data_IF_832471660320
#
_entry.id   IF_832471660320
#
_cell.length_a   1.000
_cell.length_b   1.000
_cell.length_c   1.000
_cell.angle_alpha   90.00
_cell.angle_beta   90.00
_cell.angle_gamma   90.00
#
_symmetry.space_group_name_H-M   'P 1'
#
loop_
_entity.id
_entity.type
_entity.pdbx_description
1 polymer ?
#
# COMPACT_ATOMS: atom_id res chain seq x y z
N UNK A 1 -9.12 -19.89 15.51
CA UNK A 1 -8.22 -19.89 15.06
C UNK A 1 -8.14 -20.26 13.62
N UNK A 2 -7.28 -19.22 12.96
CA UNK A 2 -7.27 -19.45 11.79
C UNK A 2 -6.48 -20.97 11.33
N UNK A 3 -6.47 -21.41 10.23
CA UNK A 3 -5.44 -22.19 9.79
C UNK A 3 -4.37 -21.17 9.10
N UNK A 4 -3.34 -22.03 9.07
CA UNK A 4 -1.82 -21.56 8.56
C UNK A 4 -2.38 -21.10 6.75
N UNK A 5 -2.99 -21.98 6.17
CA UNK A 5 -3.36 -21.81 5.01
C UNK A 5 -4.29 -20.59 4.21
N UNK A 6 -5.22 -20.31 5.88
CA UNK A 6 -6.10 -19.30 5.45
C UNK A 6 -5.39 -17.87 5.31
N UNK A 7 -4.53 -17.73 6.95
CA UNK A 7 -3.46 -16.57 6.79
C UNK A 7 -3.23 -16.47 5.64
N UNK A 8 -2.08 -17.31 5.15
CA UNK A 8 -1.27 -17.53 3.79
C UNK A 8 -2.40 -16.70 2.51
N UNK A 9 -3.49 -16.99 2.77
CA UNK A 9 -4.52 -16.57 1.45
C UNK A 9 -4.92 -15.21 1.74
N UNK A 10 -5.15 -15.11 2.78
CA UNK A 10 -5.87 -13.36 3.42
C UNK A 10 -3.96 -12.58 3.19
N UNK A 11 -3.39 -12.83 3.34
CA UNK A 11 -1.90 -12.27 3.50
C UNK A 11 -1.69 -11.75 1.79
N UNK A 12 -2.12 -13.09 0.71
CA UNK A 12 -1.86 -12.62 -0.67
C UNK A 12 -3.19 -11.77 -1.16
N UNK A 13 -4.20 -12.08 -0.82
CA UNK A 13 -5.07 -10.68 -1.15
C UNK A 13 -4.86 -9.49 -0.50
N UNK A 14 -4.59 -9.52 0.59
CA UNK A 14 -4.01 -8.12 1.29
C UNK A 14 -3.13 -7.47 0.26
N UNK A 15 -2.04 -8.07 0.36
CA UNK A 15 -0.84 -7.80 -1.06
C UNK A 15 -1.30 -7.35 -2.51
N UNK A 16 -2.07 -8.20 -2.94
CA UNK A 16 -2.64 -7.98 -4.35
C UNK A 16 -3.20 -6.53 -4.64
N UNK A 17 -4.36 -6.12 -3.24
CA UNK A 17 -5.09 -4.89 -3.05
C UNK A 17 -4.04 -3.42 -2.97
N UNK A 18 -2.78 -3.92 -2.33
CA UNK A 18 -1.84 -3.04 -2.13
C UNK A 18 -1.43 -2.89 -3.26
N UNK A 19 -1.12 -3.45 -4.10
CA UNK A 19 0.04 -3.65 -5.64
C UNK A 19 -1.65 -2.90 -6.73
N UNK A 20 -2.46 -3.41 -6.66
CA UNK A 20 -3.52 -3.08 -7.13
C UNK A 20 -3.73 -1.21 -7.02
N UNK A 21 -3.68 -0.97 -5.26
CA UNK A 21 -3.95 0.17 -5.46
C UNK A 21 -2.47 1.33 -5.75
N UNK A 22 -1.05 0.63 -5.39
CA UNK A 22 0.10 1.38 -5.75
C UNK A 22 0.10 1.63 -6.90
N UNK A 23 -0.33 0.99 -8.07
CA UNK A 23 -0.86 0.89 -9.63
C UNK A 23 -2.15 2.22 -9.77
N UNK A 24 -2.91 1.82 -9.50
CA UNK A 24 -3.85 3.50 -9.49
C UNK A 24 -3.28 4.68 -9.10
N UNK A 25 -2.51 4.47 -7.88
CA UNK A 25 -1.99 5.63 -7.45
C UNK A 25 -1.41 6.56 -8.27
N UNK A 26 -0.53 5.56 -8.61
CA UNK A 26 0.65 5.90 -10.18
C UNK A 26 0.51 6.68 -11.26
N UNK A 27 -1.02 6.05 -12.10
CA UNK A 27 -1.73 6.05 -13.48
C UNK A 27 -2.25 7.67 -13.09
N UNK A 28 -2.91 7.89 -11.39
CA UNK A 28 -3.76 9.14 -11.05
C UNK A 28 -2.63 10.43 -11.41
N UNK A 29 -1.33 10.14 -10.63
CA UNK A 29 -0.34 11.07 -10.49
C UNK A 29 0.23 11.28 -12.47
N UNK A 30 0.23 10.42 -13.19
CA UNK A 30 0.56 10.95 -14.27
C UNK A 30 -0.56 11.61 -14.85
N UNK A 31 -1.86 10.98 -14.65
CA UNK A 31 -2.83 12.03 -15.28
C UNK A 31 -2.93 13.48 -14.37
N UNK A 32 -2.42 13.65 -13.44
CA UNK A 32 -2.12 14.86 -12.60
C UNK A 32 -1.41 15.80 -13.14
N UNK A 33 -0.39 15.47 -13.51
CA UNK A 33 1.19 15.96 -13.98
C UNK A 33 0.55 16.41 -15.77
N UNK A 34 -0.44 15.18 -16.47
CA UNK A 34 -0.77 15.74 -17.60
C UNK A 34 -2.00 16.92 -17.53
N UNK A 35 -2.66 17.34 -16.42
CA UNK A 35 -3.67 18.30 -16.06
C UNK A 35 -3.00 19.48 -15.80
N UNK A 36 -1.78 19.42 -15.16
CA UNK A 36 -1.09 20.53 -14.75
C UNK A 36 -0.12 21.12 -16.11
N UNK A 37 -0.39 20.06 -16.76
CA UNK A 37 0.57 21.16 -18.27
C UNK A 37 -0.44 21.45 -18.62
N UNK A 38 -1.45 20.65 -19.04
CA UNK A 38 -3.00 21.62 -19.62
C UNK A 38 -3.13 23.20 -19.19
N UNK A 39 -2.90 22.99 -17.75
CA UNK A 39 -3.24 24.43 -16.97
C UNK A 39 -2.48 25.21 -17.71
N UNK A 40 -1.18 25.13 -17.48
CA UNK A 40 -0.17 25.77 -17.46
C UNK A 40 -0.19 26.50 -19.21
N UNK A 41 -0.23 25.56 -19.65
CA UNK A 41 -0.54 26.00 -21.87
C UNK A 41 -1.96 27.20 -21.45
N UNK A 42 -2.82 27.05 -20.68
CA UNK A 42 -4.19 27.96 -20.60
C UNK A 42 -3.89 28.83 -20.07
N UNK A 43 -3.19 29.03 -18.96
CA UNK A 43 -2.15 30.27 -18.23
C UNK A 43 -1.76 30.71 -19.35
N UNK A 44 -0.91 30.53 -19.93
CA UNK A 44 0.04 30.96 -21.21
C UNK A 44 -0.84 31.67 -22.23
N UNK A 45 -2.16 31.00 -22.56
CA UNK A 45 -3.02 31.81 -23.36
C UNK A 45 -3.89 32.62 -22.87
N UNK A 46 -4.07 32.70 -22.07
CA UNK A 46 -4.74 34.17 -20.82
C UNK A 46 -3.68 35.21 -20.59
N UNK A 47 -2.54 35.02 -20.69
CA UNK A 47 -1.52 35.71 -20.84
C UNK A 47 -1.73 36.46 -22.29
N UNK A 48 -1.22 35.53 -23.01
CA UNK A 48 -1.19 36.10 -24.60
C UNK A 48 -2.51 36.74 -24.74
N UNK A 49 -3.75 36.25 -25.00
CA UNK A 49 -4.45 37.30 -25.15
C UNK A 49 -4.92 38.63 -24.38
N UNK A 50 -5.16 38.51 -23.02
CA UNK A 50 -5.57 39.44 -22.72
C UNK A 50 -4.10 40.86 -22.53
N UNK A 51 -2.77 40.72 -23.11
CA UNK A 51 -2.21 41.77 -24.18
C UNK A 51 -2.84 42.01 -24.89
N UNK A 52 -3.83 41.50 -26.08
CA UNK A 52 -3.90 42.22 -27.06
C UNK A 52 -5.83 42.80 -26.73
N UNK A 53 -5.58 43.30 -25.82
CA UNK A 53 -7.17 43.96 -25.51
C UNK A 53 -7.67 44.93 -26.20
N UNK A 54 -8.89 44.74 -26.68
CA UNK A 54 -9.98 45.57 -28.38
C UNK A 54 -9.68 44.67 -29.19
N UNK A 55 -9.34 43.82 -29.59
CA UNK A 55 -9.87 42.41 -30.33
C UNK A 55 -10.95 41.83 -29.68
N UNK A 56 -11.95 41.61 -30.70
CA UNK A 56 -12.88 40.69 -30.75
C UNK A 56 -12.40 38.99 -30.45
N UNK A 57 -11.51 38.83 -31.33
CA UNK A 57 -11.13 37.47 -31.43
C UNK A 57 -10.19 37.64 -30.21
N UNK A 58 -9.53 38.38 -30.04
CA UNK A 58 -8.80 37.67 -28.88
C UNK A 58 -9.99 37.46 -27.99
N UNK A 59 -10.85 38.56 -27.99
CA UNK A 59 -11.71 38.66 -26.74
C UNK A 59 -12.38 36.91 -26.35
N UNK A 60 -12.83 36.48 -27.72
CA UNK A 60 -13.36 34.85 -27.56
C UNK A 60 -12.45 34.27 -27.11
N UNK A 61 -10.85 33.71 -27.50
CA UNK A 61 -10.19 33.51 -27.32
C UNK A 61 -9.58 33.50 -25.75
N UNK A 62 -9.60 34.16 -25.32
CA UNK A 62 -9.53 34.89 -23.68
C UNK A 62 -10.65 34.10 -22.70
N UNK A 63 -11.49 34.24 -23.51
CA UNK A 63 -12.92 33.41 -22.50
C UNK A 63 -13.23 32.04 -22.61
N UNK A 64 -12.39 31.43 -23.88
CA UNK A 64 -12.35 30.08 -23.99
C UNK A 64 -10.96 29.93 -23.11
N UNK A 65 -10.02 30.43 -23.31
CA UNK A 65 -9.05 29.62 -22.12
C UNK A 65 -9.15 30.05 -20.45
N UNK A 66 -10.21 30.90 -20.36
CA UNK A 66 -10.92 31.07 -18.78
C UNK A 66 -11.66 29.96 -18.57
N UNK A 67 -12.69 29.88 -19.57
CA UNK A 67 -13.07 28.24 -19.56
C UNK A 67 -12.82 27.14 -19.28
N UNK A 68 -11.69 26.91 -20.00
CA UNK A 68 -11.19 25.84 -20.04
C UNK A 68 -9.63 25.64 -18.37
N UNK A 69 -8.99 26.71 -18.53
CA UNK A 69 -8.78 26.98 -16.77
C UNK A 69 -9.58 26.45 -15.62
N UNK A 70 -10.95 27.21 -15.80
CA UNK A 70 -11.78 26.47 -14.67
C UNK A 70 -12.12 25.04 -14.85
N UNK A 71 -12.38 24.50 -15.73
CA UNK A 71 -12.61 22.83 -15.97
C UNK A 71 -11.29 22.23 -15.60
N UNK A 72 -9.82 22.71 -16.13
CA UNK A 72 -8.77 21.98 -15.77
C UNK A 72 -8.64 21.95 -13.92
N UNK A 73 -8.94 22.95 -13.49
CA UNK A 73 -8.42 23.25 -12.14
C UNK A 73 -10.02 22.47 -11.25
N UNK A 74 -10.99 21.88 -11.49
CA UNK A 74 -11.91 21.32 -11.34
C UNK A 74 -11.73 19.94 -11.77
N UNK A 75 -11.63 19.37 -12.41
CA UNK A 75 -10.66 18.17 -12.80
C UNK A 75 -9.52 18.26 -11.91
N UNK A 76 -8.43 19.22 -11.73
CA UNK A 76 -7.30 18.64 -11.03
C UNK A 76 -7.81 18.61 -9.25
N UNK A 77 -8.78 19.04 -9.05
CA UNK A 77 -9.39 19.35 -7.22
C UNK A 77 -10.14 17.66 -7.49
N UNK A 78 -10.44 17.34 -8.48
CA UNK A 78 -11.19 16.30 -8.13
C UNK A 78 -10.49 15.23 -8.57
N UNK A 79 -9.51 14.75 -8.80
CA UNK A 79 -8.23 13.79 -8.91
C UNK A 79 -7.71 14.07 -7.49
N UNK A 80 -6.80 15.22 -7.52
CA UNK A 80 -6.70 14.78 -6.32
C UNK A 80 -7.13 14.92 -4.71
N UNK A 81 -8.29 14.65 -5.01
CA UNK A 81 -9.53 14.00 -3.66
C UNK A 81 -9.38 12.60 -4.19
N UNK A 82 -9.29 12.20 -5.22
CA UNK A 82 -9.38 10.89 -5.15
C UNK A 82 -8.19 10.00 -4.95
N UNK A 83 -7.42 10.62 -5.15
CA UNK A 83 -5.71 10.17 -5.13
C UNK A 83 -5.57 10.23 -3.59
N UNK A 84 -6.29 11.05 -2.86
CA UNK A 84 -5.84 11.26 -1.15
C UNK A 84 -6.79 9.88 -0.91
N UNK A 85 -7.86 9.35 -1.02
CA UNK A 85 -8.55 8.33 -0.76
C UNK A 85 -7.92 7.33 -1.14
N UNK A 86 -7.69 7.08 -2.24
CA UNK A 86 -6.55 5.75 -2.58
C UNK A 86 -5.43 5.73 -1.98
N UNK A 87 -5.30 6.52 -1.52
CA UNK A 87 -3.53 6.82 -0.81
C UNK A 87 -3.95 6.29 0.68
N UNK A 88 -5.48 6.81 1.18
CA UNK A 88 -5.80 6.61 2.60
C UNK A 88 -6.11 5.40 2.69
N UNK A 89 -6.46 4.55 1.30
CA UNK A 89 -7.01 3.06 1.64
C UNK A 89 -5.66 2.13 1.70
N UNK A 90 -4.86 2.27 0.54
CA UNK A 90 -3.96 1.70 0.57
C UNK A 90 -3.00 2.01 1.43
N UNK A 91 -2.61 2.73 2.94
CA UNK A 91 -2.51 3.15 3.94
C UNK A 91 -2.89 1.80 5.21
N UNK A 92 -4.44 2.25 5.20
CA UNK A 92 -5.09 0.75 5.95
C UNK A 92 -4.67 -0.20 5.38
N UNK A 93 -4.64 -1.12 4.04
CA UNK A 93 -4.06 -2.25 3.95
C UNK A 93 -2.98 -3.00 4.21
N UNK A 94 -2.09 -1.87 3.96
CA UNK A 94 -0.31 -1.83 4.24
C UNK A 94 -0.44 -1.86 6.25
N UNK A 95 -1.29 -1.27 6.60
CA UNK A 95 -1.33 -1.34 8.39
C UNK A 95 -1.83 -2.82 8.80
N UNK A 96 -2.81 -3.04 8.00
CA UNK A 96 -3.68 -4.70 8.33
C UNK A 96 -2.58 -5.88 7.72
N UNK A 97 -1.55 -5.54 7.08
CA UNK A 97 -0.48 -6.41 6.71
C UNK A 97 1.18 -6.65 7.81
N UNK A 98 0.82 -4.89 8.16
CA UNK A 98 2.01 -5.20 9.02
C UNK A 98 1.69 -6.09 10.33
N UNK A 99 -0.07 -5.29 10.84
CA UNK A 99 -0.59 -6.78 11.94
C UNK A 99 -0.54 -8.06 11.70
N UNK A 100 -0.70 -8.42 10.24
CA UNK A 100 -1.09 -9.81 10.36
C UNK A 100 0.46 -10.38 10.05
N UNK A 101 1.38 -9.69 10.19
CA UNK A 101 2.99 -10.36 9.89
C UNK A 101 3.64 -9.80 11.11
N UNK A 102 3.38 -9.23 12.19
CA UNK A 102 3.60 -9.31 13.48
C UNK A 102 2.99 -10.31 14.14
N UNK A 103 1.61 -10.72 14.20
CA UNK A 103 0.66 -11.92 14.87
C UNK A 103 2.06 -12.91 14.43
N UNK A 104 1.59 -13.46 12.83
CA UNK A 104 2.32 -14.44 11.69
C UNK A 104 3.74 -14.63 13.42
N UNK A 105 4.61 -13.79 13.15
CA UNK A 105 6.19 -13.75 13.63
C UNK A 105 6.25 -14.22 15.19
N UNK A 106 5.48 -13.57 15.93
CA UNK A 106 4.99 -14.14 17.69
C UNK A 106 4.29 -15.27 17.52
N UNK A 107 3.95 -15.73 16.24
CA UNK A 107 3.34 -17.45 16.34
C UNK A 107 4.53 -18.15 16.06
N UNK A 108 5.44 -18.30 15.05
CA UNK A 108 6.49 -18.53 14.34
C UNK A 108 7.47 -18.65 16.14
N UNK A 109 7.25 -17.23 16.53
CA UNK A 109 8.42 -17.43 17.86
C UNK A 109 7.94 -18.24 18.64
N UNK A 110 6.79 -18.62 19.35
CA UNK A 110 6.38 -19.15 20.18
C UNK A 110 6.55 -20.81 19.77
N UNK A 111 6.25 -20.90 18.61
CA UNK A 111 6.53 -22.40 18.09
C UNK A 111 7.75 -22.79 18.51
N UNK A 112 8.59 -22.08 17.92
CA UNK A 112 10.35 -22.57 17.88
C UNK A 112 10.67 -22.62 19.67
N UNK A 113 9.83 -22.02 20.90
CA UNK A 113 10.41 -21.80 21.77
C UNK A 113 10.23 -23.35 21.93
N UNK A 114 8.25 -23.74 22.01
CA UNK A 114 8.12 -25.07 22.05
C UNK A 114 8.44 -26.30 21.75
N UNK A 115 9.91 -26.23 20.26
CA UNK A 115 10.23 -26.98 19.86
C UNK A 115 10.86 -27.10 20.85
N UNK A 116 12.08 -26.26 21.21
CA UNK A 116 13.21 -25.90 21.81
C UNK A 116 12.92 -26.95 23.15
N UNK A 117 11.90 -26.37 23.81
CA UNK A 117 11.55 -26.99 24.98
C UNK A 117 11.36 -28.68 24.69
N UNK A 118 10.64 -28.88 23.64
CA UNK A 118 10.31 -30.34 23.65
C UNK A 118 11.70 -31.33 23.37
N UNK A 119 12.59 -30.74 23.08
CA UNK A 119 13.86 -31.12 22.68
C UNK A 119 14.85 -31.24 23.71
N UNK A 120 14.62 -30.30 24.62
CA UNK A 120 15.37 -30.09 25.69
C UNK A 120 14.91 -31.48 26.79
N UNK A 121 13.31 -31.62 26.66
CA UNK A 121 12.44 -32.96 27.10
C UNK A 121 12.71 -33.88 26.91
N UNK A 122 13.43 -34.15 25.52
CA UNK A 122 13.22 -35.56 24.73
C UNK A 122 15.08 -36.14 25.26
N UNK A 123 15.86 -34.77 25.19
CA UNK A 123 17.22 -35.46 26.07
C UNK A 123 17.48 -35.87 27.09
N UNK A 124 16.41 -34.74 28.30
CA UNK A 124 16.40 -35.58 29.53
C UNK A 124 15.90 -36.46 29.90
N UNK A 125 14.82 -37.20 28.77
CA UNK A 125 14.39 -38.37 29.17
C UNK A 125 15.40 -39.48 28.88
N UNK A 126 16.18 -38.88 27.56
CA UNK A 126 16.67 -40.44 26.87
C UNK A 126 18.51 -40.56 28.15
N UNK A 127 18.80 -39.58 28.57
CA UNK A 127 19.78 -39.00 29.90
C UNK A 127 19.60 -40.25 31.07
N UNK A 128 17.85 -40.28 31.11
CA UNK A 128 17.24 -41.29 32.46
C UNK A 128 17.17 -42.63 31.68
N UNK A 129 16.80 -42.52 30.52
CA UNK A 129 16.83 -43.85 29.95
C UNK A 129 18.04 -44.55 30.29
N UNK A 130 18.93 -44.20 29.77
CA UNK A 130 20.36 -44.54 30.16
C UNK A 130 21.04 -44.96 31.16
N UNK A 131 20.47 -44.11 32.39
CA UNK A 131 21.10 -44.05 33.44
C UNK A 131 20.19 -45.65 34.06
N UNK A 132 18.72 -46.00 33.49
CA UNK A 132 17.96 -47.04 33.98
C UNK A 132 18.76 -47.90 33.39
N UNK A 133 19.06 -48.15 32.17
CA UNK A 133 19.98 -48.95 31.82
C UNK A 133 21.55 -49.43 31.96
N UNK A 134 21.68 -48.70 32.84
CA UNK A 134 22.97 -48.86 33.09
C UNK A 134 23.22 -49.16 35.10
N UNK A 135 21.51 -48.93 35.30
CA UNK A 135 21.73 -49.98 36.52
C UNK A 135 21.01 -51.44 36.62
N UNK A 136 20.32 -51.28 35.52
CA UNK A 136 19.82 -52.72 35.23
C UNK A 136 21.15 -53.76 34.75
N UNK A 137 21.92 -52.96 34.29
CA UNK A 137 23.20 -54.00 33.70
C UNK A 137 23.83 -54.16 34.62
N UNK A 138 23.86 -53.46 35.77
CA UNK A 138 24.72 -53.73 37.25
C UNK A 138 23.79 -54.85 38.02
N UNK A 139 22.96 -55.44 38.22
CA UNK A 139 22.00 -56.10 38.74
C UNK A 139 22.58 -57.38 38.18
#
# INVERSE_FOLDING_TARGET
SKSSEEIKQQNSELSEKVHSLVSKNSAMKLDMEDLHKKLEMAELMIQQFSNQAGSLDANQQLQMALEEKASLETQIAQLSESLRQLQAERDQYVEKLKEERSIWQQRVQQLSEQAHTMAEEKEKHMAQIQELEANVTEL
#
